data_IF_003173320510
#
_entry.id   IF_003173320510
#
_cell.length_a   1.000
_cell.length_b   1.000
_cell.length_c   1.000
_cell.angle_alpha   90.00
_cell.angle_beta   90.00
_cell.angle_gamma   90.00
#
_symmetry.space_group_name_H-M   'P 1'
#
loop_
_entity.id
_entity.type
_entity.pdbx_description
1 polymer ?
#
# COMPACT_ATOMS: atom_id res chain seq x y z
N UNK A 1 -15.58 23.05 30.37
CA UNK A 1 -16.12 21.38 30.66
C UNK A 1 -17.12 21.13 31.63
N UNK A 2 -18.49 21.49 31.20
CA UNK A 2 -19.60 21.57 32.10
C UNK A 2 -20.01 19.96 32.72
N UNK A 3 -19.51 19.13 31.63
CA UNK A 3 -19.59 17.98 32.01
C UNK A 3 -18.73 16.41 31.68
N UNK A 4 -17.43 17.29 31.95
CA UNK A 4 -16.35 16.62 31.31
C UNK A 4 -15.73 15.29 32.89
N UNK A 5 -15.09 14.09 31.83
CA UNK A 5 -14.50 12.95 32.64
C UNK A 5 -13.13 13.22 33.13
N UNK A 6 -12.94 13.41 33.89
CA UNK A 6 -11.23 13.45 34.68
C UNK A 6 -10.75 11.62 34.76
N UNK A 7 -9.95 11.20 33.89
CA UNK A 7 -9.11 9.43 33.99
C UNK A 7 -7.83 9.71 34.12
N UNK A 8 -7.38 8.45 34.40
CA UNK A 8 -5.65 8.38 34.94
C UNK A 8 -5.59 7.03 34.21
N UNK A 9 -4.79 7.07 32.91
CA UNK A 9 -4.21 5.90 32.55
C UNK A 9 -2.68 5.97 32.37
N UNK A 10 -2.16 4.56 32.48
CA UNK A 10 -0.82 4.92 32.80
C UNK A 10 -0.19 5.84 34.19
N UNK A 11 0.79 6.92 33.28
CA UNK A 11 1.28 7.83 33.20
C UNK A 11 1.03 9.12 33.18
N UNK A 12 -0.32 8.59 32.03
CA UNK A 12 -1.10 10.22 31.60
C UNK A 12 -2.72 10.61 32.37
N UNK A 13 -2.41 11.70 32.76
CA UNK A 13 -3.98 12.26 33.20
C UNK A 13 -4.51 12.59 32.00
N UNK A 14 -5.69 12.31 31.54
CA UNK A 14 -6.51 12.37 30.44
C UNK A 14 -7.99 13.44 31.08
N UNK A 15 -8.25 14.62 30.20
CA UNK A 15 -9.95 15.18 30.64
C UNK A 15 -10.75 14.59 28.94
N UNK A 16 -12.05 14.00 29.18
CA UNK A 16 -12.40 13.76 28.01
C UNK A 16 -13.72 14.26 28.13
N UNK A 17 -14.48 14.23 27.13
CA UNK A 17 -16.14 14.61 27.34
C UNK A 17 -16.61 13.71 26.58
N UNK A 18 -18.22 13.14 26.26
CA UNK A 18 -18.79 12.01 26.33
C UNK A 18 -19.82 12.63 24.93
N UNK A 19 -19.07 12.93 24.10
CA UNK A 19 -20.42 13.90 23.41
C UNK A 19 -21.40 13.51 21.83
N UNK A 20 -20.89 12.56 21.81
CA UNK A 20 -21.16 11.08 20.72
C UNK A 20 -21.92 9.86 21.29
N UNK A 21 -23.08 10.03 22.43
CA UNK A 21 -23.60 9.21 23.16
C UNK A 21 -24.54 8.40 22.21
N UNK A 22 -24.67 8.64 21.05
CA UNK A 22 -25.36 7.71 19.68
C UNK A 22 -24.99 6.99 18.70
N UNK A 23 -23.42 6.99 18.98
CA UNK A 23 -23.10 6.09 17.80
C UNK A 23 -22.17 5.30 18.42
N UNK A 24 -22.37 3.91 17.69
CA UNK A 24 -21.89 2.88 18.00
C UNK A 24 -20.42 2.34 17.76
N UNK A 25 -20.45 2.91 16.94
CA UNK A 25 -18.35 3.03 16.26
C UNK A 25 -17.93 4.37 16.35
N UNK A 26 -16.34 4.27 17.01
CA UNK A 26 -15.45 4.89 17.01
C UNK A 26 -15.07 4.80 15.94
N UNK A 27 -14.01 6.15 15.02
CA UNK A 27 -13.19 6.14 14.28
C UNK A 27 -12.05 6.76 14.72
N UNK A 28 -10.70 6.84 14.15
CA UNK A 28 -9.70 7.47 14.20
C UNK A 28 -8.71 7.35 12.79
N UNK A 29 -8.61 8.27 11.91
CA UNK A 29 -8.17 8.53 10.57
C UNK A 29 -6.99 8.67 10.55
N UNK A 30 -5.72 7.36 9.83
CA UNK A 30 -4.06 7.80 9.22
C UNK A 30 -4.36 8.27 8.14
N UNK A 31 -4.03 9.26 7.56
CA UNK A 31 -4.13 10.12 6.71
C UNK A 31 -3.32 9.16 5.53
N UNK A 32 -3.04 8.24 4.73
CA UNK A 32 -2.51 7.83 3.59
C UNK A 32 -2.10 8.48 2.08
N UNK A 33 -0.77 7.98 1.41
CA UNK A 33 -0.33 8.74 0.08
C UNK A 33 -1.10 8.80 -0.74
N UNK A 34 -1.56 7.60 -1.18
CA UNK A 34 -2.20 6.78 -2.39
C UNK A 34 -3.69 6.40 -1.87
N UNK A 35 -4.51 6.34 -3.15
CA UNK A 35 -5.57 5.06 -2.67
C UNK A 35 -5.19 3.48 -2.21
N UNK A 36 -5.48 3.45 -1.12
CA UNK A 36 -5.46 1.94 -0.41
C UNK A 36 -6.52 0.93 -1.40
N UNK A 37 -5.44 -0.61 -1.51
CA UNK A 37 -6.35 -1.52 -2.31
C UNK A 37 -6.23 -2.72 -1.79
N UNK A 38 -5.45 -2.65 -1.00
CA UNK A 38 -5.59 -3.70 -0.43
C UNK A 38 -4.56 -4.28 0.89
N UNK A 39 -4.86 -4.70 2.16
CA UNK A 39 -4.24 -4.94 3.24
C UNK A 39 -3.78 -6.30 3.79
N UNK A 40 -2.40 -6.83 4.59
CA UNK A 40 -2.56 -7.64 5.23
C UNK A 40 -2.03 -7.51 6.50
N UNK A 41 -2.04 -8.50 7.58
CA UNK A 41 -1.95 -8.55 9.02
C UNK A 41 -0.52 -9.17 8.94
N UNK A 42 0.23 -8.51 9.91
CA UNK A 42 1.46 -9.12 10.17
C UNK A 42 1.54 -10.37 10.80
N UNK A 43 1.98 -11.57 10.85
CA UNK A 43 1.47 -12.84 11.48
C UNK A 43 1.66 -12.36 13.44
N UNK A 44 2.94 -11.99 13.23
CA UNK A 44 4.18 -12.02 14.99
C UNK A 44 3.42 -10.74 15.30
N UNK A 45 3.69 -9.42 14.88
CA UNK A 45 3.42 -8.07 15.48
C UNK A 45 2.26 -7.39 15.11
N UNK A 46 1.29 -7.89 14.58
CA UNK A 46 0.13 -7.35 13.92
C UNK A 46 0.21 -5.94 13.46
N UNK A 47 1.25 -5.66 12.64
CA UNK A 47 1.35 -4.65 12.01
C UNK A 47 0.52 -5.12 10.58
N UNK A 48 -0.56 -3.91 10.11
CA UNK A 48 -0.48 -3.80 8.97
C UNK A 48 0.07 -3.44 7.67
N UNK A 49 0.20 -4.31 6.70
CA UNK A 49 0.94 -4.26 5.50
C UNK A 49 0.14 -3.85 4.26
N UNK A 50 -0.42 -2.20 3.91
CA UNK A 50 -0.86 -1.78 3.08
C UNK A 50 -0.42 -1.50 1.75
N UNK A 51 -1.16 -2.04 0.54
CA UNK A 51 -0.51 -1.50 -0.29
C UNK A 51 -1.60 -0.25 -0.61
N UNK A 52 -0.70 0.55 -1.61
CA UNK A 52 -1.52 1.82 -2.30
C UNK A 52 -1.28 2.14 -3.54
N UNK A 53 -2.60 2.61 -4.58
CA UNK A 53 -1.49 2.80 -5.67
C UNK A 53 -2.96 3.49 -6.51
N UNK A 54 -2.47 4.69 -7.18
CA UNK A 54 -3.51 5.78 -8.07
C UNK A 54 -2.97 5.87 -9.72
N UNK A 55 -3.51 6.15 -10.42
CA UNK A 55 -3.16 5.86 -11.85
C UNK A 55 -3.49 7.73 -12.29
N UNK A 56 -3.08 8.43 -13.23
CA UNK A 56 -2.53 9.71 -13.18
C UNK A 56 -2.74 10.30 -12.29
N UNK A 57 -1.63 9.94 -10.48
CA UNK A 57 -0.94 10.59 -10.38
C UNK A 57 0.76 10.95 -10.19
N UNK A 58 0.79 11.70 -9.28
CA UNK A 58 2.32 12.33 -9.13
C UNK A 58 3.18 11.26 -7.91
N UNK A 59 4.36 11.38 -7.82
CA UNK A 59 4.63 10.77 -6.69
C UNK A 59 4.99 11.92 -5.65
N UNK A 60 5.26 11.82 -4.33
CA UNK A 60 4.80 12.42 -2.92
C UNK A 60 6.07 13.38 -3.50
N UNK A 61 7.36 12.76 -3.98
CA UNK A 61 8.51 13.80 -4.18
C UNK A 61 8.17 15.27 -5.75
N UNK A 62 7.81 14.36 -6.27
CA UNK A 62 7.62 14.99 -7.55
C UNK A 62 6.05 16.36 -6.93
N UNK A 63 4.80 15.61 -6.74
CA UNK A 63 4.09 16.92 -5.64
C UNK A 63 4.84 17.72 -4.86
N UNK A 64 6.06 17.81 -4.38
CA UNK A 64 6.46 18.36 -3.83
C UNK A 64 7.33 19.38 -4.53
N UNK A 65 7.78 19.11 -4.88
CA UNK A 65 8.85 19.50 -6.34
C UNK A 65 8.24 20.74 -7.21
N UNK A 66 6.71 20.20 -7.73
CA UNK A 66 5.71 21.21 -8.40
C UNK A 66 5.35 22.21 -7.41
N UNK A 67 5.12 21.79 -6.46
CA UNK A 67 4.38 22.81 -5.36
C UNK A 67 5.54 23.85 -5.07
N UNK A 68 6.35 23.50 -4.81
CA UNK A 68 7.77 24.17 -4.79
C UNK A 68 8.07 25.21 -6.05
N UNK A 69 7.97 24.74 -7.28
CA UNK A 69 8.41 25.95 -8.22
C UNK A 69 6.91 26.53 -8.18
N UNK A 70 5.34 26.29 -8.37
CA UNK A 70 4.41 27.26 -8.49
C UNK A 70 4.71 28.18 -6.84
N UNK A 71 5.17 28.12 -6.08
CA UNK A 71 5.03 29.00 -5.46
C UNK A 71 6.48 29.84 -5.29
N UNK A 72 7.68 29.77 -5.80
CA UNK A 72 8.74 30.40 -6.75
C UNK A 72 8.21 31.43 -7.49
N UNK A 73 7.21 30.40 -8.56
CA UNK A 73 7.00 31.41 -9.95
C UNK A 73 5.83 32.53 -9.50
N UNK A 74 5.15 31.78 -8.24
CA UNK A 74 3.72 32.86 -8.22
C UNK A 74 4.46 34.59 -7.18
N UNK A 75 6.04 34.48 -7.09
CA UNK A 75 6.29 35.80 -6.89
C UNK A 75 5.94 35.70 -5.09
N UNK A 76 5.43 34.62 -4.27
CA UNK A 76 5.33 34.59 -3.13
C UNK A 76 6.92 34.44 -2.00
N UNK A 77 7.78 34.70 -3.02
CA UNK A 77 9.53 34.43 -2.39
C UNK A 77 10.04 36.35 -2.08
N UNK A 78 8.92 36.98 -2.35
CA UNK A 78 9.45 38.50 -2.65
C UNK A 78 8.99 39.60 -1.35
N UNK A 79 7.62 39.35 -0.73
CA UNK A 79 7.36 39.78 0.56
C UNK A 79 7.59 39.01 1.65
N UNK A 80 8.90 39.24 2.12
CA UNK A 80 9.01 39.26 3.75
C UNK A 80 9.47 37.77 4.45
N UNK A 81 10.69 37.38 4.73
CA UNK A 81 10.92 36.08 4.95
C UNK A 81 11.02 34.60 4.73
N UNK A 82 12.26 34.81 3.73
CA UNK A 82 12.97 33.72 3.31
C UNK A 82 13.82 32.80 3.95
N UNK A 83 13.67 33.17 5.17
CA UNK A 83 14.86 32.45 6.55
C UNK A 83 14.25 31.60 7.40
N UNK A 84 12.97 31.59 7.28
CA UNK A 84 12.57 30.58 8.16
C UNK A 84 12.08 28.96 8.17
N UNK A 85 12.47 29.06 6.78
CA UNK A 85 12.69 27.16 6.56
C UNK A 85 13.38 26.01 7.09
N UNK A 86 14.05 26.84 7.80
CA UNK A 86 15.28 25.79 8.03
C UNK A 86 14.85 25.44 9.42
N UNK A 87 13.55 25.94 10.04
CA UNK A 87 13.40 25.30 11.52
C UNK A 87 12.38 24.60 11.36
N UNK A 88 11.71 23.49 11.80
CA UNK A 88 10.43 22.59 12.36
C UNK A 88 10.23 23.41 13.18
N UNK A 89 9.41 24.45 13.37
CA UNK A 89 9.02 24.49 14.52
C UNK A 89 7.31 24.77 14.17
N UNK A 90 6.53 24.23 14.47
CA UNK A 90 5.22 24.51 14.66
C UNK A 90 4.49 25.49 13.83
N UNK A 91 4.30 25.95 12.81
CA UNK A 91 3.24 27.09 12.74
C UNK A 91 1.98 26.95 12.06
N UNK A 92 1.31 26.02 13.12
CA UNK A 92 0.00 24.97 12.30
C UNK A 92 -1.11 26.54 12.35
N UNK A 93 -0.99 28.10 12.03
CA UNK A 93 -1.56 28.89 11.78
C UNK A 93 -1.28 29.50 10.45
N UNK A 94 -0.90 29.18 9.59
CA UNK A 94 -0.05 29.36 8.01
C UNK A 94 -1.42 28.43 7.52
N UNK A 95 -2.71 28.90 6.89
CA UNK A 95 -3.16 28.33 5.66
C UNK A 95 -2.60 27.94 4.43
N UNK A 96 -2.53 27.28 4.36
CA UNK A 96 -1.58 26.35 3.00
C UNK A 96 -2.58 27.25 1.72
N UNK A 97 -2.25 27.63 0.93
CA UNK A 97 -3.35 28.21 0.00
C UNK A 97 -3.76 27.58 -0.97
N UNK A 98 -2.88 26.40 -1.18
CA UNK A 98 -3.01 24.92 -1.85
C UNK A 98 -3.34 23.93 -1.27
N UNK A 99 -4.08 23.60 -0.17
CA UNK A 99 -3.81 22.67 0.53
C UNK A 99 -4.43 21.34 -0.26
N UNK A 100 -4.09 20.39 -0.51
CA UNK A 100 -4.83 19.19 -0.90
C UNK A 100 -5.67 18.86 -0.59
N UNK A 101 -6.52 19.30 0.98
CA UNK A 101 -7.62 18.88 1.59
C UNK A 101 -8.73 19.48 0.80
N UNK A 102 -8.65 20.89 0.28
CA UNK A 102 -9.47 21.88 -0.58
C UNK A 102 -9.33 21.44 -1.96
N UNK A 103 -7.65 21.51 -2.56
CA UNK A 103 -7.98 21.23 -4.00
C UNK A 103 -7.92 20.16 -4.58
N UNK A 104 -7.66 18.80 -3.94
CA UNK A 104 -7.12 17.84 -4.58
C UNK A 104 -5.55 17.52 -4.69
N UNK A 105 -5.24 16.53 -5.06
CA UNK A 105 -3.73 16.50 -5.46
C UNK A 105 -3.68 16.85 -7.10
N UNK A 106 -2.64 17.51 -7.86
CA UNK A 106 -2.34 17.81 -9.54
C UNK A 106 -2.60 15.88 -9.69
N UNK A 107 -2.84 16.56 -11.07
CA UNK A 107 -3.00 15.10 -11.69
C UNK A 107 -2.22 15.27 -12.72
N UNK A 108 -1.38 13.75 -12.72
CA UNK A 108 -0.59 12.97 -13.56
C UNK A 108 -1.47 13.24 -15.02
N UNK A 109 -0.61 12.54 -15.88
CA UNK A 109 -1.11 12.02 -17.75
C UNK A 109 -1.76 10.53 -17.40
N UNK A 110 -3.09 10.31 -17.88
CA UNK A 110 -3.45 8.80 -17.48
C UNK A 110 -2.54 7.62 -17.61
N UNK A 111 -1.61 8.07 -18.55
CA UNK A 111 -0.91 6.16 -18.24
C UNK A 111 0.14 6.65 -17.62
N UNK A 112 0.37 7.98 -16.19
CA UNK A 112 1.06 7.17 -15.04
C UNK A 112 0.61 6.61 -13.89
N UNK A 113 1.36 5.90 -13.18
CA UNK A 113 1.23 5.28 -12.06
C UNK A 113 1.80 5.05 -11.09
N UNK A 114 1.74 5.37 -9.74
CA UNK A 114 2.15 6.08 -8.72
C UNK A 114 1.57 4.52 -7.52
N UNK A 115 2.55 4.01 -7.00
CA UNK A 115 1.99 3.27 -5.53
C UNK A 115 3.27 2.71 -4.64
N UNK A 116 2.87 2.89 -3.71
CA UNK A 116 3.81 2.58 -2.34
C UNK A 116 3.32 1.12 -1.45
N UNK A 117 4.13 0.36 -0.60
CA UNK A 117 4.02 -0.10 0.46
C UNK A 117 4.47 0.14 1.65
N UNK A 118 3.29 0.37 2.68
CA UNK A 118 3.60 0.67 3.80
C UNK A 118 3.13 0.12 5.10
N UNK A 119 4.19 -0.23 5.58
CA UNK A 119 3.84 -0.96 6.94
C UNK A 119 3.56 0.35 8.19
N UNK A 120 2.18 -0.23 8.60
CA UNK A 120 1.81 0.82 9.96
C UNK A 120 1.36 -0.04 11.08
N UNK A 121 1.87 0.17 12.50
CA UNK A 121 1.44 0.02 13.41
C UNK A 121 -0.29 0.33 13.79
N UNK A 122 -1.20 -0.15 13.92
CA UNK A 122 -2.65 0.39 14.27
C UNK A 122 -3.29 0.48 15.84
N UNK A 123 -1.71 0.15 16.63
CA UNK A 123 -1.98 0.98 18.25
C UNK A 123 -1.54 2.24 18.27
N UNK A 124 -0.49 2.30 17.66
CA UNK A 124 0.02 3.91 17.54
C UNK A 124 -0.15 4.82 16.91
N UNK A 125 -0.80 4.22 15.62
CA UNK A 125 -1.25 4.68 14.31
C UNK A 125 -0.01 5.85 13.32
N UNK A 126 1.01 4.84 13.75
CA UNK A 126 2.40 5.25 12.90
C UNK A 126 2.96 4.29 11.94
N UNK A 127 3.20 5.05 11.10
CA UNK A 127 3.56 4.34 9.84
C UNK A 127 4.94 4.32 9.80
N UNK A 128 5.77 2.71 10.07
CA UNK A 128 6.92 2.29 10.15
C UNK A 128 8.02 2.33 9.25
N UNK A 129 7.26 2.11 7.95
CA UNK A 129 7.82 1.66 6.58
C UNK A 129 7.00 2.17 5.44
N UNK A 130 7.50 2.81 4.79
CA UNK A 130 6.99 3.39 3.43
C UNK A 130 7.92 3.46 2.18
N UNK A 131 7.95 2.27 1.31
CA UNK A 131 8.62 1.76 -0.02
C UNK A 131 7.39 2.48 -0.96
N UNK A 132 8.33 3.44 -1.40
CA UNK A 132 7.99 3.87 -2.70
C UNK A 132 8.19 2.87 -4.66
N UNK A 133 7.43 2.09 -4.72
CA UNK A 133 7.87 1.40 -5.98
C UNK A 133 7.85 2.54 -6.99
N UNK A 134 8.86 2.12 -7.73
CA UNK A 134 9.06 2.80 -8.78
C UNK A 134 8.85 2.41 -9.92
N UNK A 135 8.99 3.08 -11.10
CA UNK A 135 9.17 2.57 -12.89
C UNK A 135 7.64 2.41 -13.52
N UNK A 136 7.03 3.38 -12.61
CA UNK A 136 5.39 3.04 -13.56
C UNK A 136 4.71 2.25 -12.84
N UNK A 137 5.11 1.63 -11.22
CA UNK A 137 4.55 0.34 -11.12
C UNK A 137 3.33 0.28 -10.56
N UNK A 138 2.26 -0.22 -10.56
CA UNK A 138 1.20 -0.40 -9.86
C UNK A 138 1.18 -1.86 -9.05
N UNK A 139 0.65 -1.75 -7.33
CA UNK A 139 0.74 -2.70 -6.90
C UNK A 139 -1.20 -3.10 -6.72
N UNK A 140 -1.65 -4.04 -6.72
CA UNK A 140 -2.66 -5.07 -6.91
C UNK A 140 -3.18 -6.07 -6.05
N UNK A 141 -1.96 -6.60 -5.47
CA UNK A 141 -2.18 -8.02 -4.58
C UNK A 141 -1.20 -7.58 -4.06
N UNK A 142 -1.61 -8.67 -2.37
CA UNK A 142 -0.63 -8.88 -1.19
C UNK A 142 -1.00 -9.92 -0.56
N UNK A 143 -0.06 -10.81 0.19
CA UNK A 143 -0.44 -11.89 1.18
C UNK A 143 0.53 -12.33 1.53
N UNK A 144 0.65 -12.62 3.26
CA UNK A 144 1.79 -12.93 3.86
C UNK A 144 2.10 -14.46 3.52
N UNK A 145 3.18 -14.75 3.16
CA UNK A 145 3.27 -16.43 3.08
C UNK A 145 4.16 -16.95 3.47
N UNK A 146 3.98 -18.10 4.12
CA UNK A 146 5.22 -18.98 4.68
C UNK A 146 5.79 -20.19 3.63
N UNK A 147 6.69 -20.26 3.07
CA UNK A 147 7.02 -20.66 2.33
C UNK A 147 7.85 -22.54 3.52
N UNK A 148 7.95 -23.56 2.60
CA UNK A 148 8.26 -24.69 2.82
C UNK A 148 9.70 -24.93 3.75
N UNK A 149 9.94 -23.97 2.81
CA UNK A 149 11.61 -23.66 3.70
C UNK A 149 11.54 -22.06 4.23
N UNK A 150 11.99 -22.85 5.50
CA UNK A 150 11.82 -21.91 7.07
C UNK A 150 12.97 -20.57 7.03
N UNK A 151 13.92 -20.81 6.08
CA UNK A 151 14.95 -19.47 6.00
C UNK A 151 14.78 -18.72 6.85
N UNK A 152 13.83 -17.84 6.03
CA UNK A 152 13.25 -16.51 6.26
C UNK A 152 12.02 -16.76 7.13
N UNK A 153 11.49 -16.94 7.03
CA UNK A 153 10.30 -17.51 7.99
C UNK A 153 8.89 -16.76 7.04
N UNK A 154 7.89 -16.20 7.35
CA UNK A 154 6.91 -14.95 6.55
C UNK A 154 7.39 -14.25 6.10
N UNK A 155 7.11 -14.55 5.25
CA UNK A 155 7.48 -13.40 3.63
C UNK A 155 6.45 -13.10 3.41
N UNK A 156 6.54 -11.34 2.79
CA UNK A 156 5.58 -10.96 1.69
C UNK A 156 5.26 -10.85 0.73
N UNK A 157 4.21 -11.30 -0.41
CA UNK A 157 3.96 -10.97 -1.36
C UNK A 157 3.16 -10.39 -2.09
N UNK A 158 4.02 -9.40 -3.48
CA UNK A 158 3.32 -8.12 -3.46
C UNK A 158 3.13 -8.87 -5.14
N UNK A 159 1.50 -8.35 -5.44
CA UNK A 159 1.76 -8.57 -6.76
C UNK A 159 1.26 -6.86 -7.92
N UNK A 160 2.90 -6.77 -8.62
CA UNK A 160 2.34 -5.67 -9.73
C UNK A 160 2.29 -5.93 -10.82
N UNK A 161 1.91 -4.63 -11.58
CA UNK A 161 1.97 -4.31 -12.98
C UNK A 161 2.94 -2.61 -13.39
N UNK A 162 3.28 -2.80 -14.45
CA UNK A 162 3.62 -1.69 -14.93
C UNK A 162 3.07 -1.58 -16.33
N UNK A 163 2.82 -0.33 -16.35
CA UNK A 163 2.27 0.38 -17.60
C UNK A 163 0.82 0.03 -18.05
N UNK A 164 0.41 -0.29 -17.25
CA UNK A 164 -1.27 -0.86 -17.30
C UNK A 164 -2.25 0.39 -17.93
N UNK A 165 -3.20 0.01 -18.77
CA UNK A 165 -3.94 0.84 -19.61
C UNK A 165 -5.72 0.26 -19.22
N UNK A 166 -6.24 0.52 -19.45
CA UNK A 166 -7.89 -0.21 -19.08
C UNK A 166 -8.24 0.71 -19.93
N UNK A 167 -8.12 1.25 -21.03
CA UNK A 167 -9.08 1.93 -22.05
C UNK A 167 -8.16 2.48 -23.01
N UNK A 168 -8.46 2.04 -24.40
CA UNK A 168 -9.66 1.19 -25.25
C UNK A 168 -9.10 -0.04 -25.39
N UNK A 169 -7.51 -0.41 -25.39
CA UNK A 169 -7.62 -1.84 -25.05
C UNK A 169 -6.76 -2.16 -23.56
N UNK A 170 -6.72 -3.69 -22.64
CA UNK A 170 -6.11 -4.08 -22.16
C UNK A 170 -4.97 -4.01 -22.41
N UNK A 171 -3.49 -3.14 -21.78
CA UNK A 171 -2.62 -3.42 -22.39
C UNK A 171 -1.60 -3.44 -20.74
N UNK A 172 -0.79 -4.06 -21.16
CA UNK A 172 0.75 -3.71 -20.14
C UNK A 172 2.05 -4.27 -20.39
N UNK A 173 2.52 -3.70 -19.90
CA UNK A 173 4.18 -3.60 -20.24
C UNK A 173 4.59 -5.03 -19.60
N UNK A 174 4.04 -5.18 -18.54
CA UNK A 174 5.10 -6.62 -17.57
C UNK A 174 4.15 -6.78 -16.40
N UNK A 175 4.09 -7.72 -15.83
CA UNK A 175 3.15 -7.58 -14.67
C UNK A 175 4.71 -8.66 -13.25
N UNK A 176 4.70 -8.08 -12.32
CA UNK A 176 5.68 -8.46 -11.18
C UNK A 176 5.22 -9.26 -10.30
N UNK A 177 5.64 -10.14 -9.52
CA UNK A 177 5.40 -10.68 -7.97
C UNK A 177 7.02 -10.50 -7.24
N UNK A 178 6.88 -9.68 -6.56
CA UNK A 178 7.82 -9.06 -5.63
C UNK A 178 7.99 -10.21 -4.14
N UNK A 179 8.90 -10.32 -3.84
CA UNK A 179 8.93 -11.23 -2.35
C UNK A 179 10.20 -10.14 -1.69
N UNK A 180 8.96 -9.99 -0.49
CA UNK A 180 9.76 -9.05 0.72
C UNK A 180 10.21 -9.99 1.58
N UNK A 181 10.95 -9.61 2.32
CA UNK A 181 11.80 -9.88 3.67
C UNK A 181 11.23 -9.17 4.56
N UNK A 182 10.42 -9.33 5.65
CA UNK A 182 10.49 -8.53 7.13
C UNK A 182 11.61 -8.39 8.37
N UNK A 183 12.07 -7.38 8.29
CA UNK A 183 12.81 -7.15 8.91
C UNK A 183 12.79 -5.77 10.11
N UNK A 184 13.72 -5.76 11.11
CA UNK A 184 13.62 -5.02 12.32
C UNK A 184 12.29 -5.57 13.15
N UNK A 185 11.91 -6.73 13.27
CA UNK A 185 10.61 -7.23 13.91
C UNK A 185 9.51 -6.83 12.69
N UNK A 186 9.79 -7.01 11.60
CA UNK A 186 8.77 -6.49 11.18
C UNK A 186 8.48 -5.26 10.66
N UNK A 187 9.14 -4.10 11.15
CA UNK A 187 8.76 -2.80 10.90
C UNK A 187 9.50 -2.71 9.19
N UNK A 188 9.99 -3.18 9.06
CA UNK A 188 10.79 -2.50 7.96
C UNK A 188 10.90 -4.12 6.41
N UNK A 189 10.84 -3.60 5.58
CA UNK A 189 10.91 -4.79 4.64
C UNK A 189 12.13 -4.62 3.20
N UNK A 190 12.55 -5.65 3.25
CA UNK A 190 13.59 -5.94 2.28
C UNK A 190 13.29 -6.64 1.56
N UNK A 191 13.73 -6.11 -0.44
CA UNK A 191 13.34 -7.03 -1.58
C UNK A 191 14.34 -7.88 -1.19
N UNK A 192 14.03 -9.70 -1.49
CA UNK A 192 14.60 -10.80 -1.71
C UNK A 192 14.44 -10.84 -3.52
N UNK A 193 13.41 -10.78 -4.04
CA UNK A 193 13.86 -10.78 -5.48
C UNK A 193 12.29 -10.44 -6.04
N UNK A 194 12.57 -10.46 -7.46
CA UNK A 194 11.41 -9.82 -8.47
C UNK A 194 11.02 -10.59 -9.47
N UNK A 195 9.96 -11.54 -9.69
CA UNK A 195 9.94 -12.25 -11.01
C UNK A 195 8.62 -11.77 -11.82
N UNK A 196 9.33 -11.61 -12.93
CA UNK A 196 8.41 -11.37 -13.95
C UNK A 196 7.11 -12.25 -14.31
N UNK A 197 5.88 -11.92 -14.66
CA UNK A 197 5.19 -12.97 -15.28
C UNK A 197 4.54 -12.28 -16.42
N UNK A 198 3.72 -13.26 -16.80
CA UNK A 198 2.96 -13.11 -18.32
C UNK A 198 1.65 -11.92 -18.39
N UNK A 199 1.19 -11.79 -16.85
CA UNK A 199 -0.19 -11.03 -16.92
C UNK A 199 -0.44 -10.59 -15.79
N UNK A 200 -0.96 -9.48 -15.29
CA UNK A 200 -1.66 -8.84 -13.97
C UNK A 200 -1.70 -9.97 -12.72
N UNK A 201 -0.84 -10.29 -12.10
CA UNK A 201 -1.62 -10.81 -10.75
C UNK A 201 -1.85 -10.24 -9.47
N UNK A 202 -3.57 -9.93 -9.97
CA UNK A 202 -4.40 -9.70 -9.42
C UNK A 202 -4.90 -10.50 -8.06
N UNK A 203 -4.85 -11.73 -7.80
CA UNK A 203 -5.34 -12.79 -6.30
C UNK A 203 -3.65 -13.34 -6.45
N UNK A 204 -3.30 -13.20 -5.09
CA UNK A 204 -2.20 -13.95 -4.28
C UNK A 204 -2.58 -14.73 -2.64
N UNK A 205 -2.58 -15.76 -2.75
CA UNK A 205 -2.47 -16.59 -1.76
C UNK A 205 -1.70 -17.51 -1.16
N UNK A 206 -1.48 -17.55 0.11
CA UNK A 206 -0.85 -18.92 0.70
C UNK A 206 -1.43 -20.11 0.45
N UNK A 207 -0.67 -21.55 -0.03
CA UNK A 207 -1.37 -22.69 -0.12
C UNK A 207 -0.48 -23.50 0.14
N UNK A 208 -0.69 -24.56 1.40
CA UNK A 208 0.42 -25.57 1.70
C UNK A 208 1.76 -25.67 1.43
N UNK A 209 2.48 -24.08 2.16
CA UNK A 209 3.62 -24.25 2.24
C UNK A 209 4.56 -23.29 0.85
N UNK A 210 3.26 -22.87 -0.19
CA UNK A 210 3.66 -22.49 -1.61
C UNK A 210 2.63 -21.03 -1.82
N UNK A 211 2.97 -20.00 -2.67
CA UNK A 211 2.23 -19.03 -3.33
C UNK A 211 1.44 -19.47 -4.45
N UNK A 212 -0.36 -19.44 -3.99
CA UNK A 212 -0.81 -19.42 -5.44
C UNK A 212 -1.19 -17.89 -5.82
N UNK A 213 -1.21 -17.96 -7.33
CA UNK A 213 -0.97 -16.42 -8.15
C UNK A 213 -2.14 -16.86 -9.26
N UNK A 214 -3.20 -15.87 -9.27
CA UNK A 214 -4.22 -15.41 -10.43
C UNK A 214 -3.54 -14.82 -10.74
N UNK A 215 -2.89 -15.23 -12.03
CA UNK A 215 -2.27 -14.28 -13.30
C UNK A 215 -2.62 -14.13 -14.44
N UNK A 216 -4.21 -13.26 -14.72
CA UNK A 216 -5.05 -13.02 -15.79
C UNK A 216 -6.04 -14.72 -15.50
N UNK A 217 -6.14 -15.32 -16.38
CA UNK A 217 -6.59 -16.80 -16.34
C UNK A 217 -6.48 -17.54 -16.00
N UNK A 218 -5.10 -17.42 -15.27
CA UNK A 218 -4.09 -18.92 -15.08
C UNK A 218 -3.57 -18.79 -13.66
N UNK A 219 -4.42 -19.65 -13.20
CA UNK A 219 -3.97 -20.16 -11.47
C UNK A 219 -3.07 -20.84 -11.63
N UNK A 220 -1.53 -20.11 -10.84
CA UNK A 220 -0.23 -20.94 -10.98
C UNK A 220 0.30 -21.30 -9.35
N UNK A 221 0.93 -22.29 -9.13
CA UNK A 221 1.40 -22.59 -8.14
C UNK A 221 2.92 -22.13 -7.79
N UNK A 222 3.15 -21.65 -6.83
CA UNK A 222 4.92 -21.18 -7.10
C UNK A 222 5.80 -21.57 -5.84
N UNK A 223 6.78 -22.03 -5.93
CA UNK A 223 7.58 -22.10 -5.02
C UNK A 223 9.03 -21.13 -4.88
N UNK A 224 9.30 -20.77 -3.15
CA UNK A 224 10.47 -19.94 -3.67
C UNK A 224 11.94 -20.59 -3.90
N UNK A 225 12.35 -19.62 -4.91
CA UNK A 225 13.73 -19.78 -5.13
C UNK A 225 14.54 -18.80 -4.84
N UNK A 226 16.04 -18.83 -4.82
CA UNK A 226 17.12 -17.95 -4.49
C UNK A 226 16.86 -16.75 -5.39
N UNK A 227 16.61 -16.57 -6.88
CA UNK A 227 16.65 -15.74 -7.87
C UNK A 227 15.09 -15.30 -8.57
N UNK A 228 14.34 -15.68 -8.27
CA UNK A 228 13.08 -15.87 -8.49
C UNK A 228 12.14 -16.97 -8.15
N UNK A 229 10.53 -16.43 -7.98
CA UNK A 229 9.97 -17.74 -7.53
C UNK A 229 9.88 -19.41 -9.15
N UNK A 230 9.63 -20.40 -8.21
CA UNK A 230 9.45 -21.38 -8.91
C UNK A 230 8.20 -21.76 -9.49
N UNK A 231 7.88 -21.87 -11.07
CA UNK A 231 6.32 -22.44 -10.93
C UNK A 231 6.77 -24.13 -10.95
N UNK A 232 5.60 -24.06 -10.80
CA UNK A 232 5.52 -25.84 -9.79
C UNK A 232 4.30 -26.50 -10.66
N UNK A 233 3.11 -25.79 -10.85
CA UNK A 233 2.15 -25.97 -11.69
C UNK A 233 1.38 -24.67 -12.01
N UNK A 234 0.51 -25.03 -12.92
CA UNK A 234 -0.29 -24.00 -13.91
C UNK A 234 -1.48 -24.73 -13.88
N UNK A 235 -2.74 -24.05 -14.34
CA UNK A 235 -3.94 -24.28 -14.60
C UNK A 235 -4.85 -23.18 -15.67
N UNK A 236 -4.73 -23.35 -16.74
CA UNK A 236 -5.26 -22.37 -17.09
C UNK A 236 -6.81 -22.47 -18.05
N UNK A 237 -7.89 -23.06 -17.37
CA UNK A 237 -9.60 -23.39 -17.79
C UNK A 237 -10.03 -22.70 -17.07
N UNK A 238 -10.24 -21.40 -16.40
CA UNK A 238 -10.74 -20.31 -15.84
C UNK A 238 -10.91 -19.19 -17.09
N UNK A 239 -11.90 -18.81 -17.79
CA UNK A 239 -12.49 -18.28 -19.02
C UNK A 239 -11.77 -17.05 -18.97
N UNK A 240 -12.44 -15.96 -17.47
CA UNK A 240 -11.84 -14.83 -17.64
C UNK A 240 -10.96 -14.72 -16.37
N UNK A 241 -10.43 -13.40 -16.54
CA UNK A 241 -9.31 -13.12 -14.85
C UNK A 241 -9.59 -12.88 -13.79
N UNK A 242 -8.69 -13.95 -13.13
CA UNK A 242 -9.08 -14.51 -11.61
C UNK A 242 -8.97 -13.12 -10.81
N UNK A 243 -9.94 -12.50 -10.13
CA UNK A 243 -9.41 -11.55 -9.57
C UNK A 243 -9.50 -12.07 -7.22
N UNK A 244 -9.58 -13.12 -7.07
CA UNK A 244 -9.85 -13.22 -5.78
C UNK A 244 -9.13 -15.00 -5.73
N UNK A 245 -8.65 -15.16 -4.56
CA UNK A 245 -8.18 -16.71 -4.23
C UNK A 245 -8.56 -16.80 -2.66
N UNK A 246 -9.20 -17.90 -2.31
CA UNK A 246 -9.37 -18.08 -0.99
C UNK A 246 -9.09 -19.71 -0.79
N UNK A 247 -8.48 -19.92 0.05
CA UNK A 247 -7.81 -21.85 0.18
C UNK A 247 -8.24 -21.96 1.74
N UNK A 248 -9.29 -23.19 1.74
CA UNK A 248 -9.56 -23.75 3.02
C UNK A 248 -8.88 -25.71 3.22
N UNK A 249 -8.04 -25.80 3.86
CA UNK A 249 -7.52 -26.85 4.36
C UNK A 249 -6.53 -27.53 2.73
N UNK A 250 -7.15 -27.85 1.83
CA UNK A 250 -6.87 -29.00 0.81
C UNK A 250 -7.72 -28.45 -1.04
N UNK A 251 -9.00 -27.14 -0.36
CA UNK A 251 -9.61 -26.95 -1.36
C UNK A 251 -9.01 -25.43 -1.76
N UNK A 252 -8.70 -25.02 -2.67
CA UNK A 252 -8.91 -23.44 -3.50
C UNK A 252 -10.32 -23.09 -3.96
N UNK A 253 -10.49 -21.82 -3.54
CA UNK A 253 -11.76 -20.98 -4.11
C UNK A 253 -11.12 -19.97 -5.09
N UNK A 254 -12.28 -19.97 -6.28
CA UNK A 254 -11.19 -19.11 -7.11
C UNK A 254 -12.41 -17.85 -7.58
N UNK A 255 -12.45 -16.78 -7.36
CA UNK A 255 -13.55 -15.97 -7.74
C UNK A 255 -12.86 -15.33 -9.58
N UNK A 256 -13.77 -15.74 -10.38
CA UNK A 256 -13.65 -15.10 -11.47
C UNK A 256 -14.40 -13.67 -11.87
N UNK A 257 -14.02 -12.67 -12.80
CA UNK A 257 -14.35 -10.84 -12.87
C UNK A 257 -16.01 -11.25 -12.83
N UNK A 258 -16.04 -12.00 -13.40
CA UNK A 258 -17.50 -12.39 -14.30
C UNK A 258 -18.52 -13.22 -13.72
N UNK A 259 -18.25 -14.26 -12.76
CA UNK A 259 -18.70 -14.87 -12.01
C UNK A 259 -18.28 -15.27 -10.19
#
# INVERSE_FOLDING_TARGET
>A
CAEGVVSVAGDALRIFMIDRLGETFNETVVPLRYTPRKFVVQPKRKLLVIIESDQGAFTAEEREAARKECFEAGGMGENGNADQMENGADDEDKEDPLSDEQYGYPKAVSEKWVSCIRVLDPKTATTTCLLELQDNEAAYSVCTVNFHDKEYGTLLAVGTVKGMQFWPKKNLVAGFIHIYRFVEDGKSLELLHKTQVEGVPLALCQFQGRLLAGIGPVLRLYDLGKKRLLRKCENKLFPNTIISIQTYRDRIYVGDIQE
#
